data_IF_280095769721
#
_entry.id   IF_280095769721
#
_cell.length_a   1.000
_cell.length_b   1.000
_cell.length_c   1.000
_cell.angle_alpha   90.00
_cell.angle_beta   90.00
_cell.angle_gamma   90.00
#
_symmetry.space_group_name_H-M   'P 1'
#
loop_
_entity.id
_entity.type
_entity.pdbx_description
1 polymer ?
#
# COMPACT_ATOMS: atom_id res chain seq x y z
N UNK A 1 10.94 12.46 15.69
CA UNK A 1 11.71 12.06 14.12
C UNK A 1 11.60 10.61 14.10
N UNK A 2 11.16 9.90 13.39
CA UNK A 2 11.01 8.79 12.96
C UNK A 2 12.72 8.31 12.90
N UNK A 3 12.57 6.61 13.77
CA UNK A 3 14.03 5.82 13.69
C UNK A 3 14.16 4.86 11.95
N UNK A 4 15.49 5.68 10.89
CA UNK A 4 15.48 4.83 10.08
C UNK A 4 15.51 3.13 10.20
N UNK A 5 16.29 2.61 11.32
CA UNK A 5 16.22 1.19 10.99
C UNK A 5 15.74 0.61 11.71
N UNK A 6 14.17 1.58 12.16
CA UNK A 6 12.87 0.85 12.24
C UNK A 6 11.59 1.25 11.78
N UNK A 7 11.96 1.75 11.01
CA UNK A 7 10.51 2.75 9.86
C UNK A 7 10.68 1.85 8.70
N UNK A 8 9.13 1.14 8.14
CA UNK A 8 9.06 0.96 6.85
C UNK A 8 7.90 2.29 6.14
N UNK A 9 8.41 2.14 4.95
CA UNK A 9 6.99 2.61 4.20
C UNK A 9 7.06 1.61 3.09
N UNK A 10 5.36 1.06 3.51
CA UNK A 10 4.79 0.71 2.23
C UNK A 10 4.10 1.34 1.14
N UNK A 11 4.16 1.12 0.11
CA UNK A 11 3.28 0.92 -1.23
C UNK A 11 2.34 0.25 -1.63
N UNK A 12 0.85 0.23 -1.48
CA UNK A 12 -0.05 -0.39 -1.58
C UNK A 12 -0.73 -0.65 -2.95
N UNK A 13 -0.83 -1.52 -3.27
CA UNK A 13 -1.38 -1.70 -4.76
C UNK A 13 -1.54 -0.97 -6.16
N UNK A 14 0.01 0.25 -6.19
CA UNK A 14 0.54 0.97 -7.13
C UNK A 14 1.36 -0.24 -8.45
N UNK A 15 -0.01 -0.91 -9.13
CA UNK A 15 0.46 -1.49 -10.11
C UNK A 15 -0.33 -1.08 -10.99
N UNK A 16 0.30 -1.61 -12.38
CA UNK A 16 0.01 -1.02 -13.61
C UNK A 16 -2.10 -1.29 -13.71
N UNK A 17 -1.76 -2.38 -13.32
CA UNK A 17 -3.28 -3.49 -13.72
C UNK A 17 -4.32 -2.30 -12.52
N UNK A 18 -3.92 -1.86 -11.33
CA UNK A 18 -4.85 -1.16 -10.56
C UNK A 18 -4.91 -0.32 -10.71
N UNK A 19 -4.21 0.89 -11.58
CA UNK A 19 -3.87 2.21 -12.28
C UNK A 19 -4.90 1.81 -13.60
N UNK A 20 -4.83 1.19 -14.46
CA UNK A 20 -6.02 1.10 -15.35
C UNK A 20 -7.34 0.59 -15.12
N UNK A 21 -7.43 0.03 -13.85
CA UNK A 21 -9.12 -0.41 -13.10
C UNK A 21 -9.61 0.72 -12.44
N UNK A 22 -8.47 1.61 -12.45
CA UNK A 22 -9.61 3.19 -10.45
C UNK A 22 -8.86 3.88 -12.10
N UNK A 23 -10.31 4.38 -12.18
CA UNK A 23 -10.02 5.85 -13.03
C UNK A 23 -9.89 7.09 -12.14
N UNK A 24 -8.59 7.76 -12.34
CA UNK A 24 -8.54 9.10 -12.08
C UNK A 24 -7.17 8.84 -10.83
N UNK A 25 -6.67 7.50 -9.99
CA UNK A 25 -5.79 6.93 -9.14
C UNK A 25 -4.68 7.54 -9.57
N UNK A 26 -3.71 7.82 -11.05
CA UNK A 26 -2.66 8.56 -11.45
C UNK A 26 -2.92 9.74 -10.60
N UNK A 27 -3.73 10.21 -10.55
CA UNK A 27 -3.58 11.98 -9.48
C UNK A 27 -2.47 11.21 -8.53
N UNK A 28 -2.62 10.46 -7.80
CA UNK A 28 -1.80 10.69 -6.34
C UNK A 28 -0.55 10.11 -6.84
N UNK A 29 0.05 9.48 -8.26
CA UNK A 29 1.49 8.79 -8.20
C UNK A 29 2.55 10.26 -7.67
N UNK A 30 2.37 11.14 -8.42
CA UNK A 30 3.40 12.48 -8.15
C UNK A 30 3.69 12.34 -5.96
N UNK A 31 2.67 12.34 -5.57
CA UNK A 31 2.63 12.86 -4.39
C UNK A 31 3.16 11.35 -3.99
N UNK A 32 2.75 10.03 -4.12
CA UNK A 32 3.07 8.21 -4.11
C UNK A 32 4.69 8.69 -4.20
N UNK A 33 5.35 8.95 -5.08
CA UNK A 33 6.86 9.05 -5.79
C UNK A 33 7.72 9.95 -4.89
N UNK A 34 7.12 10.99 -3.97
CA UNK A 34 7.34 11.99 -3.55
C UNK A 34 7.71 11.65 -2.09
N UNK A 35 6.78 10.73 -1.56
CA UNK A 35 7.01 9.79 -0.51
C UNK A 35 8.04 8.86 0.00
N UNK A 36 8.21 7.73 -1.43
CA UNK A 36 9.16 7.41 -1.86
C UNK A 36 10.80 7.34 -1.97
N UNK A 37 10.67 8.37 -2.99
CA UNK A 37 12.14 9.56 -2.99
C UNK A 37 12.99 9.54 -1.44
N UNK A 38 11.59 10.54 -0.82
CA UNK A 38 11.78 10.92 0.67
C UNK A 38 12.39 9.74 1.42
N UNK A 39 11.78 8.43 1.28
CA UNK A 39 11.74 7.31 2.21
C UNK A 39 13.26 6.70 2.05
N UNK A 40 14.38 6.49 0.37
CA UNK A 40 15.07 6.26 0.06
C UNK A 40 16.18 7.02 0.80
N UNK A 41 16.05 8.37 0.27
CA UNK A 41 16.57 9.28 1.35
C UNK A 41 17.10 9.13 2.59
N UNK A 42 16.10 8.71 3.69
CA UNK A 42 16.01 8.45 4.83
C UNK A 42 16.53 7.01 4.78
N UNK A 43 16.80 6.34 3.96
CA UNK A 43 17.58 4.93 4.16
C UNK A 43 16.28 3.68 5.22
N UNK A 44 14.74 4.14 4.70
CA UNK A 44 13.79 3.56 5.22
C UNK A 44 13.54 2.12 4.51
N UNK A 45 13.35 1.21 5.13
CA UNK A 45 12.79 -0.32 4.85
C UNK A 45 11.68 -0.20 3.62
N UNK A 46 11.74 -0.01 2.28
CA UNK A 46 10.62 -0.13 1.41
C UNK A 46 10.35 -1.13 0.97
N UNK A 47 9.20 -1.32 1.24
CA UNK A 47 8.41 -2.37 0.68
C UNK A 47 7.08 -2.24 -0.46
N UNK A 48 6.95 -2.82 -1.41
CA UNK A 48 5.99 -2.86 -2.33
C UNK A 48 4.79 -4.03 -2.44
N UNK A 49 3.44 -3.90 -2.36
CA UNK A 49 2.51 -4.62 -1.56
C UNK A 49 1.48 -4.81 -2.64
N UNK A 50 1.48 -5.65 -3.07
CA UNK A 50 -0.04 -5.68 -4.34
C UNK A 50 -0.38 -7.26 -4.84
N UNK A 51 -1.01 -6.97 -5.58
CA UNK A 51 -1.60 -8.64 -5.81
C UNK A 51 -0.93 -9.00 -6.92
N UNK A 52 -0.73 -10.45 -6.62
CA UNK A 52 0.29 -11.70 -7.64
C UNK A 52 -0.54 -12.73 -7.65
N UNK A 53 -1.03 -13.56 -8.34
CA UNK A 53 -2.10 -14.82 -8.31
C UNK A 53 -0.60 -15.39 -9.16
N UNK A 54 -0.84 -17.09 -8.85
CA UNK A 54 -0.31 -17.97 -9.87
C UNK A 54 -1.14 -18.15 -10.97
N UNK A 55 -0.85 -18.72 -12.14
CA UNK A 55 -1.59 -18.85 -13.46
C UNK A 55 -2.75 -19.63 -13.14
N UNK A 56 -3.74 -19.66 -14.20
CA UNK A 56 -5.26 -19.54 -13.60
C UNK A 56 -6.00 -19.53 -12.22
N UNK A 57 -5.28 -18.54 -11.38
CA UNK A 57 -5.86 -18.09 -10.00
C UNK A 57 -6.30 -19.36 -9.25
N UNK A 58 -5.97 -20.42 -9.10
CA UNK A 58 -6.17 -21.12 -7.94
C UNK A 58 -6.45 -20.57 -6.55
N UNK A 59 -5.83 -19.64 -6.34
CA UNK A 59 -6.46 -18.43 -4.87
C UNK A 59 -7.28 -18.12 -4.81
N UNK A 60 -8.78 -18.35 -6.14
CA UNK A 60 -9.71 -17.34 -6.55
C UNK A 60 -10.72 -18.07 -5.91
N UNK A 61 -11.41 -18.41 -4.76
CA UNK A 61 -13.01 -19.19 -5.03
C UNK A 61 -13.59 -18.68 -5.80
N UNK A 62 -14.39 -19.43 -6.52
CA UNK A 62 -15.86 -19.28 -7.05
C UNK A 62 -16.87 -18.45 -6.63
N UNK A 63 -17.09 -18.31 -5.43
CA UNK A 63 -18.21 -17.36 -5.03
C UNK A 63 -17.80 -16.34 -4.44
N UNK A 64 -16.52 -15.44 -4.80
CA UNK A 64 -15.76 -14.25 -4.80
C UNK A 64 -16.14 -13.63 -5.52
N UNK A 65 -16.89 -12.56 -5.50
CA UNK A 65 -17.35 -11.35 -6.97
C UNK A 65 -16.63 -10.49 -6.89
N UNK A 66 -15.81 -10.19 -6.43
CA UNK A 66 -14.59 -9.13 -6.18
C UNK A 66 -13.48 -9.74 -6.79
N UNK A 67 -13.12 -10.85 -7.08
CA UNK A 67 -11.87 -11.62 -7.36
C UNK A 67 -12.01 -12.49 -9.12
N UNK A 68 -13.38 -12.83 -8.63
CA UNK A 68 -14.16 -13.12 -10.12
C UNK A 68 -13.74 -12.64 -11.03
N UNK A 69 -14.06 -11.42 -11.18
CA UNK A 69 -13.65 -10.38 -12.55
C UNK A 69 -12.32 -10.31 -12.69
N UNK A 70 -11.24 -10.80 -11.71
CA UNK A 70 -9.49 -10.58 -11.46
C UNK A 70 -9.13 -12.03 -12.34
N UNK A 71 -9.93 -12.87 -12.35
CA UNK A 71 -9.57 -14.34 -12.67
C UNK A 71 -10.50 -14.67 -14.12
N UNK A 72 -11.38 -13.60 -14.46
CA UNK A 72 -11.95 -13.60 -15.58
C UNK A 72 -11.19 -13.26 -16.71
N UNK A 73 -10.71 -11.84 -16.44
CA UNK A 73 -9.48 -10.90 -16.87
C UNK A 73 -8.46 -11.47 -17.12
N UNK A 74 -8.34 -12.53 -16.11
CA UNK A 74 -6.35 -12.72 -16.67
C UNK A 74 -5.48 -12.07 -15.67
N UNK A 75 -5.92 -11.13 -14.95
CA UNK A 75 -5.48 -10.17 -14.58
C UNK A 75 -4.27 -10.93 -12.99
N UNK A 76 -3.29 -9.89 -12.90
CA UNK A 76 -2.50 -9.90 -11.68
C UNK A 76 -1.79 -11.06 -11.67
N UNK A 77 -1.51 -11.73 -12.38
CA UNK A 77 -0.30 -13.04 -12.68
C UNK A 77 0.73 -12.86 -12.36
N UNK A 78 1.46 -13.04 -11.46
CA UNK A 78 2.96 -12.56 -11.39
C UNK A 78 3.45 -12.81 -12.28
N UNK A 79 4.49 -11.95 -12.94
CA UNK A 79 4.98 -11.88 -14.08
C UNK A 79 4.86 -10.99 -14.95
N UNK A 80 3.54 -10.75 -15.30
CA UNK A 80 2.59 -9.99 -16.46
C UNK A 80 2.44 -8.76 -15.84
N UNK A 81 2.10 -7.71 -16.83
CA UNK A 81 2.10 -6.43 -16.95
C UNK A 81 1.13 -5.79 -15.82
N UNK A 82 0.29 -6.47 -15.79
CA UNK A 82 -0.84 -5.88 -15.02
C UNK A 82 0.15 -6.33 -13.16
N UNK A 83 0.49 -7.22 -12.79
CA UNK A 83 0.90 -7.10 -11.86
C UNK A 83 2.12 -6.25 -11.40
N UNK A 84 2.97 -5.97 -12.19
CA UNK A 84 4.12 -4.48 -12.93
C UNK A 84 3.54 -3.34 -11.68
N UNK A 85 4.67 -3.19 -10.71
CA UNK A 85 4.45 -1.74 -9.70
C UNK A 85 4.69 -1.00 -11.04
N UNK A 86 4.16 0.46 -10.94
CA UNK A 86 4.30 1.63 -11.66
C UNK A 86 5.59 2.31 -11.89
N UNK A 87 6.35 2.57 -12.58
CA UNK A 87 7.57 2.87 -12.50
C UNK A 87 8.21 4.05 -11.89
N UNK A 88 7.53 5.08 -11.56
CA UNK A 88 7.53 6.00 -11.05
C UNK A 88 8.04 5.74 -9.22
N UNK A 89 7.48 4.70 -8.66
CA UNK A 89 7.14 4.31 -7.77
C UNK A 89 8.02 2.90 -7.29
N UNK A 90 7.89 1.87 -7.52
CA UNK A 90 9.20 1.03 -7.58
C UNK A 90 10.32 1.05 -8.44
N UNK A 91 11.41 0.57 -7.76
CA UNK A 91 13.21 0.30 -8.33
C UNK A 91 13.14 -1.26 -8.72
N UNK A 92 13.72 -1.56 -9.64
CA UNK A 92 14.71 -2.78 -9.37
C UNK A 92 15.38 -3.28 -8.02
N UNK A 93 14.96 -4.00 -7.57
CA UNK A 93 15.87 -5.29 -6.48
C UNK A 93 15.61 -4.21 -5.10
N UNK A 94 14.38 -3.73 -5.12
CA UNK A 94 13.35 -3.17 -3.89
C UNK A 94 12.26 -4.37 -3.21
N UNK A 95 12.03 -4.50 -2.41
CA UNK A 95 11.78 -5.80 -1.84
C UNK A 95 9.82 -5.50 -1.82
N UNK A 96 9.57 -6.55 -2.62
CA UNK A 96 8.00 -6.50 -3.30
C UNK A 96 7.24 -7.97 -2.53
N UNK A 97 6.17 -7.68 -1.84
CA UNK A 97 4.84 -8.43 -1.07
C UNK A 97 4.13 -8.93 -1.98
N UNK A 98 3.61 -10.04 -2.40
CA UNK A 98 2.23 -10.14 -2.90
C UNK A 98 1.65 -11.15 -2.02
N UNK A 99 -0.11 -10.47 -2.08
CA UNK A 99 -0.93 -10.75 -2.14
C UNK A 99 -2.44 -10.77 -2.67
N UNK A 100 -3.03 -12.11 -1.93
CA UNK A 100 -4.15 -12.67 -2.76
C UNK A 100 -5.76 -12.14 -2.50
N UNK A 101 -5.50 -11.31 -0.98
CA UNK A 101 -6.65 -10.48 -0.95
C UNK A 101 -6.58 -9.00 -0.76
N UNK A 102 -7.88 -8.14 0.33
CA UNK A 102 -7.50 -6.81 -0.21
C UNK A 102 -6.46 -6.54 0.97
N UNK A 103 -6.35 -6.76 2.14
CA UNK A 103 -5.35 -6.40 3.18
C UNK A 103 -4.18 -6.83 2.73
N UNK A 104 -3.26 -6.18 3.45
CA UNK A 104 -1.65 -6.37 3.13
C UNK A 104 -1.27 -7.34 3.39
N UNK A 105 -1.75 -7.62 5.19
CA UNK A 105 -1.33 -8.79 5.76
C UNK A 105 -1.45 -10.37 5.68
N UNK A 106 -2.20 -10.25 4.30
CA UNK A 106 -3.52 -11.14 4.35
C UNK A 106 -2.90 -12.42 3.64
N UNK A 107 -2.45 -13.79 4.00
CA UNK A 107 -1.75 -15.09 3.94
C UNK A 107 -0.34 -14.57 3.60
N UNK A 108 0.48 -13.62 3.52
CA UNK A 108 1.88 -13.56 2.77
C UNK A 108 2.86 -13.56 4.12
N UNK A 109 4.15 -13.08 3.66
CA UNK A 109 5.42 -13.05 4.15
C UNK A 109 5.33 -11.53 5.20
N UNK A 110 4.63 -10.37 4.71
CA UNK A 110 4.88 -9.40 5.14
C UNK A 110 4.98 -9.16 6.41
N UNK A 111 4.23 -9.31 7.65
CA UNK A 111 4.59 -9.36 8.75
C UNK A 111 5.79 -10.30 9.44
N UNK A 112 6.04 -11.49 8.90
CA UNK A 112 7.49 -11.80 9.29
C UNK A 112 8.76 -11.17 8.39
N UNK A 113 8.27 -10.72 7.72
CA UNK A 113 9.50 -9.37 7.45
C UNK A 113 9.79 -8.43 7.98
N UNK A 114 8.59 -7.85 8.36
CA UNK A 114 8.78 -6.62 9.35
C UNK A 114 9.51 -7.11 10.67
N UNK A 115 9.14 -8.16 11.31
CA UNK A 115 9.50 -8.61 12.83
C UNK A 115 10.62 -8.74 12.52
N UNK A 116 11.15 -9.42 11.53
CA UNK A 116 12.78 -9.89 11.23
C UNK A 116 14.07 -8.49 11.21
N UNK A 117 12.81 -7.74 10.61
CA UNK A 117 13.48 -6.46 10.41
C UNK A 117 14.07 -5.53 11.61
N UNK A 118 12.83 -5.83 12.68
CA UNK A 118 12.72 -4.82 13.97
C UNK A 118 11.49 -3.59 13.62
N UNK A 119 11.17 -3.71 12.58
CA UNK A 119 10.45 -2.47 12.39
C UNK A 119 9.17 -2.34 13.55
N UNK A 120 9.03 -1.07 13.87
CA UNK A 120 7.54 -0.36 14.57
C UNK A 120 7.03 0.64 13.98
N UNK A 121 7.41 0.61 13.24
CA UNK A 121 6.96 1.97 12.55
C UNK A 121 6.77 2.38 11.07
N UNK A 122 5.34 2.14 10.90
CA UNK A 122 4.59 1.70 9.46
C UNK A 122 4.37 3.32 8.67
N UNK A 123 4.96 3.73 7.58
CA UNK A 123 4.06 4.60 6.93
C UNK A 123 3.65 4.38 5.70
N UNK A 124 2.32 4.22 5.32
CA UNK A 124 1.76 3.81 4.05
C UNK A 124 0.82 4.51 3.62
N UNK A 125 0.82 4.50 2.24
CA UNK A 125 -0.35 4.68 1.00
C UNK A 125 -0.92 3.79 0.53
N UNK A 126 -2.69 4.31 -0.04
CA UNK A 126 -2.78 3.21 -0.90
C UNK A 126 -3.74 3.48 -2.24
N UNK A 127 -4.09 2.39 -2.86
CA UNK A 127 -5.27 2.65 -3.70
C UNK A 127 -5.91 1.59 -3.55
N UNK A 128 -7.49 1.33 -3.06
CA UNK A 128 -7.77 2.26 -2.40
C UNK A 128 -7.94 2.37 -0.99
N UNK A 129 -8.53 3.99 -0.62
CA UNK A 129 -8.20 4.55 0.33
C UNK A 129 -9.62 3.37 1.41
N UNK A 130 -10.38 2.87 1.05
CA UNK A 130 -11.59 2.10 1.24
C UNK A 130 -11.05 0.52 1.45
N UNK A 131 -10.32 0.11 0.70
CA UNK A 131 -9.60 -1.30 0.45
C UNK A 131 -8.77 -1.27 0.85
N UNK A 132 -7.71 -1.60 0.38
CA UNK A 132 -6.46 -2.24 0.94
C UNK A 132 -5.41 -1.10 1.51
N UNK A 133 -6.02 0.53 2.62
CA UNK A 133 -5.15 1.02 3.23
C UNK A 133 -6.29 1.19 4.70
N UNK A 134 -7.70 1.06 4.82
CA UNK A 134 -8.31 0.89 5.68
C UNK A 134 -7.97 -0.59 5.92
N UNK A 135 -8.22 -1.51 5.81
CA UNK A 135 -7.77 -3.04 5.97
C UNK A 135 -6.54 -3.00 6.35
N UNK A 136 -5.08 -2.27 5.46
CA UNK A 136 -4.11 -2.21 6.31
C UNK A 136 -3.99 -1.55 7.92
N UNK A 137 -4.18 -0.73 7.78
CA UNK A 137 -4.11 -0.04 8.72
C UNK A 137 -4.68 -0.59 10.31
N UNK A 138 -6.20 -1.42 10.06
CA UNK A 138 -7.12 -2.30 10.98
C UNK A 138 -5.66 -3.22 12.02
N UNK A 139 -5.41 -4.12 10.64
CA UNK A 139 -4.35 -5.17 10.84
C UNK A 139 -3.04 -4.54 11.55
N UNK A 140 -2.24 -3.48 10.69
CA UNK A 140 -1.36 -2.89 11.47
C UNK A 140 -1.02 -2.72 13.21
N UNK A 141 -2.59 -2.11 13.21
CA UNK A 141 -2.88 -1.91 14.56
C UNK A 141 -3.02 -2.73 15.46
N UNK A 142 -3.47 -3.92 14.97
CA UNK A 142 -4.02 -4.40 16.10
C UNK A 142 -2.51 -5.76 16.29
N UNK A 143 -1.47 -5.44 15.11
CA UNK A 143 -0.41 -5.92 15.07
C UNK A 143 0.71 -5.05 16.32
N UNK A 144 0.10 -4.39 16.69
CA UNK A 144 0.89 -3.23 17.80
C UNK A 144 1.98 -1.78 16.95
N UNK A 145 1.88 -2.06 15.33
CA UNK A 145 2.82 -1.26 14.73
C UNK A 145 2.22 0.46 14.82
N UNK A 146 3.05 1.45 15.17
CA UNK A 146 2.74 2.55 14.93
C UNK A 146 3.02 3.27 13.65
N UNK A 147 1.48 3.61 13.21
CA UNK A 147 0.84 3.93 12.21
C UNK A 147 1.08 5.61 11.38
N UNK A 148 1.57 5.44 10.08
CA UNK A 148 1.65 6.89 9.56
C UNK A 148 0.88 7.00 7.76
N UNK A 149 -0.89 7.45 7.81
CA UNK A 149 -1.29 7.41 6.52
C UNK A 149 -0.51 8.62 5.88
N UNK A 150 -0.27 8.32 4.70
CA UNK A 150 -0.24 9.37 3.77
C UNK A 150 -1.49 9.83 3.14
N UNK A 151 -2.20 10.89 3.79
CA UNK A 151 -3.64 10.64 2.56
C UNK A 151 -3.81 11.56 1.38
N UNK A 152 -2.73 12.06 1.27
CA UNK A 152 -2.65 13.20 -0.51
C UNK A 152 -1.86 11.91 -1.13
N UNK A 153 -1.28 10.60 -0.69
CA UNK A 153 -1.08 9.40 -1.39
C UNK A 153 -2.16 8.75 -1.62
N UNK A 154 -2.83 8.46 -1.41
CA UNK A 154 -3.90 7.64 -0.64
C UNK A 154 -5.20 8.33 -2.00
N UNK A 155 -5.99 7.12 -2.94
CA UNK A 155 -7.19 7.68 -3.76
C UNK A 155 -8.25 6.62 -3.00
N UNK A 156 -9.24 6.78 -3.73
CA UNK A 156 -10.54 6.38 -3.66
C UNK A 156 -11.36 7.04 -4.75
N UNK A 157 -12.27 6.20 -5.32
CA UNK A 157 -13.08 6.12 -6.33
C UNK A 157 -14.61 7.18 -5.83
N UNK A 158 -15.21 7.56 -4.66
CA UNK A 158 -15.25 8.21 -3.97
C UNK A 158 -14.79 9.06 -3.06
N UNK A 159 -14.25 10.41 -3.46
CA UNK A 159 -14.33 11.43 -2.50
C UNK A 159 -14.84 11.79 -1.10
N UNK A 160 -16.03 11.53 -1.11
CA UNK A 160 -16.19 11.35 0.09
C UNK A 160 -15.73 10.25 1.09
N UNK A 161 -16.05 9.37 0.40
CA UNK A 161 -15.68 7.85 1.53
C UNK A 161 -13.96 7.86 1.91
N UNK A 162 -13.00 8.74 0.80
CA UNK A 162 -12.19 9.18 1.30
C UNK A 162 -11.63 10.17 2.40
N UNK A 163 -12.41 11.06 1.91
CA UNK A 163 -12.76 12.40 3.26
C UNK A 163 -12.99 11.67 4.52
N UNK A 164 -14.21 10.97 4.46
CA UNK A 164 -14.53 10.38 6.11
C UNK A 164 -13.52 9.47 6.52
N UNK A 165 -12.99 8.31 5.91
CA UNK A 165 -11.87 8.05 6.70
C UNK A 165 -10.61 8.75 6.28
N UNK A 166 -9.67 9.50 5.74
CA UNK A 166 -9.28 9.87 6.69
C UNK A 166 -9.55 10.83 7.21
N UNK A 167 -10.05 11.33 7.80
CA UNK A 167 -10.57 12.79 8.29
C UNK A 167 -11.04 12.56 9.58
N UNK A 168 -11.89 11.25 9.55
CA UNK A 168 -12.83 11.16 10.79
C UNK A 168 -12.02 9.36 11.29
N UNK A 169 -12.20 8.51 10.66
CA UNK A 169 -11.94 7.08 10.96
C UNK A 169 -10.32 6.69 11.03
N UNK A 170 -9.56 6.98 10.03
CA UNK A 170 -7.55 6.74 10.58
C UNK A 170 -6.69 7.30 11.45
N UNK A 171 -7.82 8.39 12.12
CA UNK A 171 -7.01 9.21 13.27
C UNK A 171 -7.17 8.42 14.80
N UNK A 172 -8.23 8.07 14.78
CA UNK A 172 -7.89 6.82 15.96
C UNK A 172 -6.95 5.67 16.36
N UNK A 173 -6.01 5.33 14.96
CA UNK A 173 -5.49 4.47 14.82
C UNK A 173 -3.93 4.74 14.06
N UNK A 174 -4.11 5.88 13.57
CA UNK A 174 -2.76 6.63 12.58
C UNK A 174 -2.90 7.81 12.78
N UNK A 175 -1.39 8.32 12.62
CA UNK A 175 -1.23 9.97 12.21
C UNK A 175 -1.69 9.80 10.83
N UNK A 176 -2.33 10.82 10.43
CA UNK A 176 -2.76 11.23 9.20
C UNK A 176 -2.16 12.12 8.69
N UNK A 177 -1.49 12.50 7.58
CA UNK A 177 -0.81 13.95 7.19
C UNK A 177 -1.02 13.57 5.76
N UNK A 178 -0.68 15.20 5.51
CA UNK A 178 0.18 14.92 4.01
C UNK A 178 1.57 14.33 3.80
N UNK A 179 1.85 14.19 2.36
CA UNK A 179 3.18 13.87 2.45
C UNK A 179 4.24 15.05 2.54
N UNK A 180 3.58 15.87 2.35
CA UNK A 180 4.85 17.46 2.35
C UNK A 180 4.88 17.70 4.54
N UNK A 181 3.30 17.51 4.83
CA UNK A 181 3.02 18.20 6.11
C UNK A 181 4.56 16.65 6.97
N UNK A 182 4.54 15.42 6.17
CA UNK A 182 5.58 14.26 6.80
C UNK A 182 6.74 14.75 6.80
N UNK A 183 7.56 14.86 5.53
CA UNK A 183 8.47 15.13 5.23
C UNK A 183 9.05 16.43 5.82
N UNK A 184 8.17 17.55 5.96
CA UNK A 184 8.70 18.28 6.78
C UNK A 184 9.02 18.32 8.94
N UNK A 185 8.21 17.09 9.12
CA UNK A 185 8.49 16.90 10.37
C UNK A 185 9.59 15.95 10.73
N UNK A 186 9.95 15.26 9.29
CA UNK A 186 11.36 14.31 9.66
C UNK A 186 11.86 15.21 9.29
N UNK A 187 12.38 16.47 9.10
CA UNK A 187 13.52 17.42 8.46
C UNK A 187 13.30 18.15 9.79
N UNK A 188 12.42 18.77 10.26
CA UNK A 188 12.84 19.84 11.53
C UNK A 188 13.58 19.02 12.55
#
# INVERSE_FOLDING_TARGET
KLDPARTALLTLDFQKGILGFVSGAEAVIPNAAKAVEFARRKQYQIIHVGLGFSTGHPEIPEHSPFNRRVKQNNLFVKGTPSAEFHDSIARPGELVVFKQRVGAFSENQLHLILRARGIEHLVFFGISTSGITLSTLRRAFDLDFRCVVLKDACFDADPEVHRILTEKVFPAQAKVLTVDAFIAEQEA
#
